data_IF_228482405604
#
_entry.id   IF_228482405604
#
_cell.length_a   1.000
_cell.length_b   1.000
_cell.length_c   1.000
_cell.angle_alpha   90.00
_cell.angle_beta   90.00
_cell.angle_gamma   90.00
#
_symmetry.space_group_name_H-M   'P 1'
#
loop_
_entity.id
_entity.type
_entity.pdbx_description
1 polymer ?
#
# COMPACT_ATOMS: atom_id res chain seq x y z
N UNK A 1 -20.07 -12.03 -14.65
CA UNK A 1 -19.64 -12.57 -13.59
C UNK A 1 -18.88 -11.29 -12.93
N UNK A 2 -19.12 -11.24 -11.22
CA UNK A 2 -18.83 -10.34 -10.85
C UNK A 2 -17.84 -10.47 -9.93
N UNK A 3 -16.45 -9.43 -9.84
CA UNK A 3 -15.35 -9.76 -8.99
C UNK A 3 -15.68 -9.83 -7.91
N UNK A 4 -14.76 -11.02 -6.73
CA UNK A 4 -14.88 -10.43 -5.61
C UNK A 4 -15.07 -9.35 -4.79
N UNK A 5 -15.87 -9.06 -3.54
CA UNK A 5 -15.65 -7.92 -3.00
C UNK A 5 -14.62 -8.03 -2.30
N UNK A 6 -14.12 -6.57 -1.95
CA UNK A 6 -12.93 -6.65 -1.57
C UNK A 6 -13.26 -6.72 0.44
N UNK A 7 -14.36 -6.83 0.73
CA UNK A 7 -14.55 -6.81 1.75
C UNK A 7 -13.89 -7.18 3.18
N UNK A 8 -12.76 -8.11 2.67
CA UNK A 8 -12.17 -8.65 3.96
C UNK A 8 -10.93 -8.16 3.83
N UNK A 9 -10.42 -7.84 5.46
CA UNK A 9 -9.56 -7.70 5.17
C UNK A 9 -8.31 -8.19 5.17
N UNK A 10 -8.91 -9.60 5.70
CA UNK A 10 -7.81 -10.94 5.47
C UNK A 10 -7.71 -11.09 3.79
N UNK A 11 -8.43 -10.69 3.01
CA UNK A 11 -8.09 -10.69 1.83
C UNK A 11 -7.13 -9.82 0.83
N UNK A 12 -7.48 -8.51 1.36
CA UNK A 12 -6.77 -7.69 1.19
C UNK A 12 -5.05 -7.59 1.38
N UNK A 13 -5.12 -8.25 2.90
CA UNK A 13 -3.97 -8.26 3.49
C UNK A 13 -3.12 -9.90 2.18
N UNK A 14 -3.61 -10.60 2.08
CA UNK A 14 -3.09 -11.86 1.65
C UNK A 14 -3.05 -11.39 -0.02
N UNK A 15 -3.62 -10.49 -1.07
CA UNK A 15 -3.92 -9.87 -2.45
C UNK A 15 -2.05 -8.62 -2.00
N UNK A 16 -2.19 -7.76 -0.95
CA UNK A 16 -0.73 -7.21 -0.62
C UNK A 16 -0.10 -7.73 -0.83
N UNK A 17 -0.13 -8.89 -0.09
CA UNK A 17 1.47 -9.46 -0.20
C UNK A 17 2.01 -10.49 -1.37
N UNK A 18 1.05 -10.79 -2.31
CA UNK A 18 0.83 -11.71 -3.45
C UNK A 18 0.77 -10.88 -4.93
N UNK A 19 0.35 -10.07 -4.67
CA UNK A 19 0.29 -9.49 -5.80
C UNK A 19 0.96 -7.74 -6.46
N UNK A 20 1.79 -8.17 -7.38
CA UNK A 20 2.82 -7.31 -8.05
C UNK A 20 2.44 -6.26 -8.13
N UNK A 21 1.17 -6.02 -8.66
CA UNK A 21 0.19 -4.82 -9.40
C UNK A 21 0.35 -3.88 -8.33
N UNK A 22 -0.18 -4.32 -6.94
CA UNK A 22 -0.74 -3.94 -5.50
C UNK A 22 1.12 -3.36 -5.73
N UNK A 23 2.22 -3.59 -5.20
CA UNK A 23 3.68 -3.18 -4.90
C UNK A 23 3.84 -2.29 -5.63
N UNK A 24 3.83 -2.45 -7.04
CA UNK A 24 3.85 -1.26 -8.27
C UNK A 24 3.14 0.18 -7.73
N UNK A 25 1.82 -0.40 -7.73
CA UNK A 25 1.00 0.63 -7.42
C UNK A 25 1.46 1.56 -6.41
N UNK A 26 2.13 0.67 -5.07
CA UNK A 26 2.05 1.49 -4.04
C UNK A 26 4.07 2.15 -4.15
N UNK A 27 4.91 1.41 -4.89
CA UNK A 27 6.33 2.15 -5.42
C UNK A 27 5.87 3.52 -5.96
N UNK A 28 4.92 3.41 -7.05
CA UNK A 28 4.80 4.52 -7.92
C UNK A 28 4.40 5.76 -6.99
N UNK A 29 3.51 5.51 -6.35
CA UNK A 29 2.82 6.43 -5.30
C UNK A 29 4.00 7.11 -4.37
N UNK A 30 4.96 5.95 -3.80
CA UNK A 30 6.15 6.53 -2.82
C UNK A 30 6.98 7.39 -3.40
N UNK A 31 7.37 7.02 -4.94
CA UNK A 31 8.17 7.98 -6.18
C UNK A 31 7.45 9.52 -6.18
N UNK A 32 6.32 9.83 -6.38
CA UNK A 32 5.49 10.88 -6.21
C UNK A 32 4.92 11.91 -4.59
N UNK A 33 5.38 10.75 -3.83
CA UNK A 33 5.06 11.65 -2.31
C UNK A 33 6.44 11.83 -1.89
N UNK A 34 7.78 10.86 -2.23
CA UNK A 34 8.84 11.38 -1.86
C UNK A 34 9.22 13.09 -1.93
N UNK A 35 9.85 13.26 -1.12
CA UNK A 35 10.39 14.77 -0.99
C UNK A 35 9.17 15.69 -0.94
N UNK A 36 7.90 15.33 -0.87
CA UNK A 36 6.19 16.19 -0.81
C UNK A 36 6.68 16.34 0.95
N UNK A 37 5.92 17.81 1.39
CA UNK A 37 5.98 18.39 2.12
C UNK A 37 5.19 17.36 3.43
N UNK A 38 5.54 16.89 4.83
CA UNK A 38 5.23 15.68 5.47
C UNK A 38 5.58 14.65 5.05
N UNK A 39 6.45 14.34 4.32
CA UNK A 39 6.28 12.74 3.57
C UNK A 39 7.93 12.81 3.86
N UNK A 40 8.46 11.60 3.69
CA UNK A 40 9.62 11.33 3.75
C UNK A 40 10.70 11.39 2.35
N UNK A 41 11.70 12.15 2.65
CA UNK A 41 12.61 12.78 1.23
C UNK A 41 12.96 11.24 0.39
N UNK A 42 13.15 9.91 0.59
CA UNK A 42 13.17 8.80 -0.31
C UNK A 42 11.77 8.29 -0.31
N UNK A 43 11.95 7.60 -1.23
CA UNK A 43 10.46 6.74 -2.10
C UNK A 43 10.70 5.57 -1.38
N UNK A 44 11.76 4.77 -1.08
CA UNK A 44 11.70 3.80 0.37
C UNK A 44 11.21 3.88 1.46
N UNK A 45 11.53 5.51 2.27
CA UNK A 45 10.60 5.35 3.40
C UNK A 45 9.64 6.21 2.96
N UNK A 46 8.96 6.28 2.33
CA UNK A 46 7.70 6.33 1.88
C UNK A 46 6.71 5.55 1.32
N UNK A 47 7.75 4.69 1.13
CA UNK A 47 6.79 3.03 0.74
C UNK A 47 6.47 2.06 1.89
N UNK A 48 7.89 2.07 2.60
CA UNK A 48 7.51 1.66 4.44
C UNK A 48 6.56 2.50 4.92
N UNK A 49 6.30 3.34 4.89
CA UNK A 49 4.85 4.55 6.14
C UNK A 49 3.65 3.78 5.39
N UNK A 50 3.48 3.75 3.81
CA UNK A 50 2.59 3.13 3.42
C UNK A 50 2.13 1.81 4.03
N UNK A 51 2.67 0.76 3.39
CA UNK A 51 3.03 -0.16 4.24
C UNK A 51 2.26 -0.04 5.57
N UNK A 52 2.63 0.68 6.39
CA UNK A 52 2.31 0.26 8.03
C UNK A 52 1.01 0.89 8.10
N UNK A 53 0.88 2.16 7.47
CA UNK A 53 -0.66 2.60 7.60
C UNK A 53 -1.67 1.59 6.81
N UNK A 54 -1.35 0.97 5.66
CA UNK A 54 -2.53 0.08 5.21
C UNK A 54 -2.21 -0.92 6.23
N UNK A 55 -1.41 -1.46 6.36
CA UNK A 55 -1.14 -2.59 7.61
C UNK A 55 -2.37 -2.24 8.90
N UNK A 56 -2.13 -0.72 9.06
CA UNK A 56 -2.69 -0.37 10.84
C UNK A 56 -4.36 -0.54 10.51
N UNK A 57 -4.71 -0.15 8.97
CA UNK A 57 -6.17 0.20 8.84
C UNK A 57 -6.43 -1.14 8.54
N UNK A 58 -6.29 -2.16 7.95
CA UNK A 58 -6.23 -3.76 7.49
C UNK A 58 -6.90 -4.46 8.91
N UNK A 59 -5.62 -3.79 10.06
CA UNK A 59 -5.84 -4.77 11.29
C UNK A 59 -6.74 -4.04 12.24
N UNK A 60 -7.17 -3.17 12.40
CA UNK A 60 -8.59 -2.04 12.88
C UNK A 60 -9.51 -2.87 13.04
#
# INVERSE_FOLDING_TARGET
MQPPSPDQPSAIRQLFKDDPYLHQLLQHQAEQLAGTPGWPDTAADVYEKLLRQIEADVSG
#
